data_IF_005131780671
#
_entry.id   IF_005131780671
#
_cell.length_a   1.000
_cell.length_b   1.000
_cell.length_c   1.000
_cell.angle_alpha   90.00
_cell.angle_beta   90.00
_cell.angle_gamma   90.00
#
_symmetry.space_group_name_H-M   'P 1'
#
loop_
_entity.id
_entity.type
_entity.pdbx_description
1 polymer ?
#
# COMPACT_ATOMS: atom_id res chain seq x y z
N UNK A 1 -7.74 2.45 -26.74
CA UNK A 1 -7.38 1.13 -26.89
C UNK A 1 -7.64 0.24 -25.52
N UNK A 2 -7.75 -1.08 -25.26
CA UNK A 2 -7.89 -1.51 -23.92
C UNK A 2 -6.86 -2.68 -23.85
N UNK A 3 -6.43 -3.09 -22.86
CA UNK A 3 -5.42 -4.33 -22.53
C UNK A 3 -6.03 -4.76 -22.08
N UNK A 4 -6.47 -6.22 -21.87
CA UNK A 4 -7.27 -7.37 -21.05
C UNK A 4 -6.13 -7.71 -20.43
N UNK A 5 -6.44 -7.83 -19.08
CA UNK A 5 -5.96 -8.98 -18.02
C UNK A 5 -6.33 -9.96 -17.36
N UNK A 6 -5.79 -10.41 -16.81
CA UNK A 6 -6.21 -11.73 -16.10
C UNK A 6 -6.48 -11.38 -14.77
N UNK A 7 -6.60 -10.43 -14.21
CA UNK A 7 -6.83 -10.24 -12.50
C UNK A 7 -7.78 -8.31 -12.39
N UNK A 8 -7.88 -8.01 -11.80
CA UNK A 8 -8.86 -6.82 -11.33
C UNK A 8 -7.79 -5.69 -11.31
N UNK A 9 -7.24 -4.87 -11.69
CA UNK A 9 -6.14 -3.95 -11.41
C UNK A 9 -6.51 -2.93 -10.58
N UNK A 10 -5.90 -2.75 -9.57
CA UNK A 10 -6.29 -1.64 -8.64
C UNK A 10 -5.16 -0.45 -8.81
N UNK A 11 -3.99 -0.57 -8.18
CA UNK A 11 -2.68 0.08 -7.96
C UNK A 11 -2.23 0.49 -9.78
N UNK A 12 -1.77 1.39 -9.71
CA UNK A 12 -0.64 1.61 -11.12
C UNK A 12 0.59 2.58 -10.59
N UNK A 13 1.50 2.80 -11.74
CA UNK A 13 2.63 2.99 -10.97
C UNK A 13 3.62 3.57 -12.28
N UNK A 14 3.89 4.32 -12.52
CA UNK A 14 5.18 4.69 -13.89
C UNK A 14 6.10 4.52 -13.91
N UNK A 15 6.76 3.99 -14.55
CA UNK A 15 8.25 3.47 -14.68
C UNK A 15 9.11 5.32 -14.36
N UNK A 16 9.97 5.27 -13.64
CA UNK A 16 10.57 7.50 -14.20
C UNK A 16 11.45 7.50 -14.92
N UNK A 17 11.96 5.92 -15.40
CA UNK A 17 13.53 6.01 -16.88
C UNK A 17 12.47 5.69 -18.06
N UNK A 18 11.83 5.08 -18.37
CA UNK A 18 10.42 4.71 -18.70
C UNK A 18 9.47 5.11 -18.81
N UNK A 19 8.89 6.06 -19.37
CA UNK A 19 7.03 6.56 -19.46
C UNK A 19 6.26 6.06 -20.15
N UNK A 20 6.82 5.12 -21.56
CA UNK A 20 6.16 3.77 -21.68
C UNK A 20 5.90 2.64 -21.22
N UNK A 21 6.70 2.62 -20.03
CA UNK A 21 6.12 1.62 -19.29
C UNK A 21 5.47 1.65 -17.81
N UNK A 22 4.39 1.29 -17.60
CA UNK A 22 3.32 1.15 -16.53
C UNK A 22 3.06 0.06 -15.80
N UNK A 23 3.82 -0.15 -14.51
CA UNK A 23 3.29 -1.65 -13.44
C UNK A 23 1.65 -1.32 -13.17
N UNK A 24 1.01 -2.30 -12.79
CA UNK A 24 -0.58 -2.20 -12.39
C UNK A 24 -0.61 -3.67 -12.04
N UNK A 25 -0.90 -3.40 -10.13
CA UNK A 25 -1.30 -4.07 -9.17
C UNK A 25 -2.44 -4.58 -8.88
N UNK A 26 -2.95 -6.19 -8.43
CA UNK A 26 -4.11 -6.45 -8.61
C UNK A 26 -4.47 -5.78 -7.02
N UNK A 27 -5.80 -5.64 -6.58
CA UNK A 27 -6.45 -5.20 -5.25
C UNK A 27 -6.26 -6.25 -4.02
N UNK A 28 -6.43 -7.52 -4.98
CA UNK A 28 -6.20 -8.74 -3.86
C UNK A 28 -6.12 -10.37 -4.47
N UNK A 29 -5.26 -9.88 -4.58
CA UNK A 29 -4.82 -11.50 -5.78
C UNK A 29 -3.30 -11.70 -6.12
N UNK A 30 -3.08 -12.93 -6.57
CA UNK A 30 -1.54 -13.15 -7.25
C UNK A 30 -0.95 -12.19 -8.68
N UNK A 31 -1.97 -11.19 -9.23
CA UNK A 31 -1.93 -10.50 -10.51
C UNK A 31 -1.11 -8.90 -9.72
N UNK A 32 -0.16 -8.90 -11.34
CA UNK A 32 0.59 -7.70 -11.13
C UNK A 32 1.61 -8.09 -12.41
N UNK A 33 1.18 -6.54 -13.27
CA UNK A 33 2.08 -7.00 -14.54
C UNK A 33 2.55 -5.57 -15.10
N UNK A 34 3.40 -5.46 -15.63
CA UNK A 34 4.37 -4.43 -16.56
C UNK A 34 3.42 -4.30 -17.91
N UNK A 35 2.95 -3.35 -18.32
CA UNK A 35 2.69 -2.77 -19.61
C UNK A 35 3.41 -1.66 -20.05
N UNK A 36 3.38 -2.07 -21.73
CA UNK A 36 3.97 -0.86 -22.47
C UNK A 36 3.09 -0.15 -23.13
N UNK A 37 2.88 1.07 -22.69
CA UNK A 37 2.04 2.09 -23.52
C UNK A 37 1.78 2.90 -25.04
N UNK A 38 3.51 2.71 -25.44
CA UNK A 38 3.88 2.52 -27.04
C UNK A 38 2.83 1.66 -27.53
N UNK A 39 3.06 0.65 -27.33
CA UNK A 39 2.43 -0.93 -28.28
C UNK A 39 1.05 -1.17 -27.65
N UNK A 40 0.78 -0.66 -26.36
CA UNK A 40 -0.35 -0.79 -25.97
C UNK A 40 -1.05 -2.42 -25.71
N UNK A 41 0.07 -3.07 -24.77
CA UNK A 41 0.50 -4.36 -24.87
C UNK A 41 1.04 -4.63 -23.61
N UNK A 42 0.24 -6.25 -22.83
CA UNK A 42 1.20 -6.53 -21.60
C UNK A 42 2.69 -7.27 -22.04
N UNK A 43 3.46 -6.49 -20.91
CA UNK A 43 4.66 -7.41 -21.25
C UNK A 43 5.12 -8.38 -20.58
N UNK A 44 4.88 -8.33 -19.32
CA UNK A 44 5.53 -9.56 -18.18
C UNK A 44 4.00 -9.34 -16.88
N UNK A 45 4.41 -11.03 -16.43
CA UNK A 45 3.39 -10.88 -15.80
C UNK A 45 4.82 -10.93 -14.53
N UNK A 46 3.94 -10.06 -12.99
CA UNK A 46 5.17 -10.03 -12.02
C UNK A 46 4.79 -10.97 -10.75
N UNK A 47 5.31 -11.84 -10.70
CA UNK A 47 5.10 -13.05 -9.53
C UNK A 47 4.97 -12.79 -8.30
N UNK A 48 3.71 -13.16 -7.24
CA UNK A 48 4.22 -12.10 -6.29
C UNK A 48 5.45 -12.76 -5.14
N UNK A 49 5.63 -12.23 -4.26
CA UNK A 49 6.42 -13.01 -3.63
C UNK A 49 6.10 -14.61 -2.59
N UNK A 50 7.01 -15.58 -2.39
CA UNK A 50 6.68 -16.71 -1.65
C UNK A 50 5.74 -16.60 -1.02
N UNK A 51 4.67 -17.40 -0.75
CA UNK A 51 3.47 -17.52 -0.07
C UNK A 51 2.83 -16.21 0.40
N UNK A 52 3.03 -15.06 -0.65
CA UNK A 52 2.40 -13.81 -0.57
C UNK A 52 1.15 -13.53 -1.59
N UNK A 53 0.22 -12.50 -1.65
CA UNK A 53 -0.37 -12.41 -2.44
C UNK A 53 0.18 -10.89 -2.58
N UNK A 54 -0.15 -9.83 -3.91
CA UNK A 54 -0.40 -8.40 -3.51
C UNK A 54 -1.99 -7.57 -3.18
N UNK A 55 -1.56 -6.59 -2.41
CA UNK A 55 -2.49 -6.19 -1.66
C UNK A 55 -2.74 -4.73 -2.37
N UNK A 56 -2.93 -4.10 -3.59
CA UNK A 56 -3.33 -2.82 -4.15
C UNK A 56 -2.31 -2.13 -4.51
N UNK A 57 -0.98 -1.69 -3.93
CA UNK A 57 -0.20 -0.84 -4.66
C UNK A 57 1.20 -1.46 -4.65
N UNK A 58 1.85 -0.33 -5.52
CA UNK A 58 3.34 -0.33 -5.65
C UNK A 58 3.99 0.98 -6.02
N UNK A 59 5.63 0.62 -6.30
CA UNK A 59 5.56 2.14 -6.68
C UNK A 59 7.25 1.75 -6.77
N UNK A 60 8.36 2.57 -7.68
CA UNK A 60 9.32 2.64 -8.37
C UNK A 60 9.99 3.45 -6.73
N UNK A 61 11.26 3.52 -6.48
CA UNK A 61 12.22 4.46 -5.89
C UNK A 61 12.61 5.49 -6.91
N UNK A 62 12.88 6.56 -6.70
CA UNK A 62 13.15 7.97 -7.35
C UNK A 62 14.38 7.75 -8.22
N UNK A 63 15.15 6.97 -8.81
CA UNK A 63 16.25 6.71 -9.66
C UNK A 63 15.69 5.85 -10.37
N UNK A 64 14.04 4.83 -10.18
CA UNK A 64 14.14 3.92 -11.19
C UNK A 64 14.53 2.34 -11.16
N UNK A 65 15.85 2.17 -10.64
CA UNK A 65 16.05 1.26 -10.12
C UNK A 65 15.43 0.01 -9.65
N UNK A 66 14.90 0.59 -8.64
CA UNK A 66 13.88 -0.83 -7.47
C UNK A 66 12.59 -0.26 -7.74
N UNK A 67 11.66 -1.58 -7.43
CA UNK A 67 10.10 -1.50 -7.49
C UNK A 67 10.14 -2.06 -5.89
N UNK A 68 8.94 -1.39 -5.29
CA UNK A 68 8.61 -2.29 -3.83
C UNK A 68 7.28 -2.44 -4.03
N UNK A 69 6.46 -3.45 -3.61
CA UNK A 69 5.23 -3.91 -3.57
C UNK A 69 4.54 -3.86 -2.16
N UNK A 70 3.32 -3.69 -2.05
CA UNK A 70 2.45 -3.84 -1.06
C UNK A 70 1.92 -5.14 -1.17
N UNK A 71 2.43 -6.56 -0.06
CA UNK A 71 1.71 -8.50 -0.53
C UNK A 71 1.90 -8.51 1.21
N UNK A 72 0.66 -9.42 0.44
CA UNK A 72 0.09 -9.96 2.17
C UNK A 72 0.62 -11.33 2.42
N UNK A 73 1.21 -11.99 3.22
CA UNK A 73 1.11 -13.55 3.41
C UNK A 73 -0.20 -14.15 3.52
N UNK A 74 -0.07 -15.28 2.77
CA UNK A 74 -1.38 -15.90 2.71
C UNK A 74 -1.57 -16.57 3.85
N UNK A 75 -0.73 -17.06 5.05
CA UNK A 75 -0.92 -17.73 6.71
C UNK A 75 -0.68 -16.87 7.68
N UNK A 76 0.04 -15.96 7.71
CA UNK A 76 0.02 -15.07 8.39
C UNK A 76 -0.61 -14.00 8.59
N UNK A 77 -1.27 -13.44 7.41
CA UNK A 77 -1.53 -12.11 6.96
C UNK A 77 -0.65 -10.80 7.36
N UNK A 78 0.08 -11.09 8.10
CA UNK A 78 1.80 -9.91 7.74
C UNK A 78 1.76 -9.64 6.60
N UNK A 79 2.12 -8.40 6.56
CA UNK A 79 2.70 -7.57 5.51
C UNK A 79 3.70 -7.51 5.48
N UNK A 80 4.09 -7.85 4.45
CA UNK A 80 5.79 -7.39 3.40
C UNK A 80 6.01 -6.44 2.13
N UNK A 81 6.99 -6.09 1.87
CA UNK A 81 7.29 -5.29 0.94
C UNK A 81 8.41 -6.22 0.23
N UNK A 82 8.30 -6.60 -0.42
CA UNK A 82 9.15 -6.92 -1.80
C UNK A 82 9.82 -5.85 -2.50
N UNK A 83 10.76 -6.26 -2.92
CA UNK A 83 11.90 -5.21 -3.58
C UNK A 83 12.43 -6.05 -4.49
N UNK A 84 12.33 -5.68 -6.09
CA UNK A 84 12.47 -5.99 -7.43
C UNK A 84 13.47 -4.90 -8.18
N UNK A 85 14.30 -5.63 -8.72
CA UNK A 85 14.58 -4.89 -9.39
C UNK A 85 13.89 -4.44 -11.22
N UNK A 86 13.98 -3.25 -10.88
CA UNK A 86 12.84 -2.50 -12.41
C UNK A 86 12.88 -3.33 -13.05
N UNK A 87 13.88 -3.11 -13.83
CA UNK A 87 14.52 -4.04 -15.50
C UNK A 87 14.01 -5.24 -15.69
N UNK A 88 14.77 -6.29 -14.54
CA UNK A 88 14.19 -7.89 -14.61
C UNK A 88 13.15 -8.39 -13.44
N UNK A 89 12.96 -7.65 -13.05
CA UNK A 89 11.29 -7.72 -11.55
C UNK A 89 11.68 -9.40 -11.04
N UNK A 90 12.91 -9.22 -10.86
CA UNK A 90 13.22 -10.06 -10.41
C UNK A 90 13.96 -9.68 -8.51
N UNK A 91 13.05 -10.36 -7.90
CA UNK A 91 13.17 -10.42 -6.28
C UNK A 91 14.60 -9.79 -5.97
N UNK A 92 14.64 -8.83 -4.92
CA UNK A 92 16.14 -8.96 -4.66
C UNK A 92 16.25 -8.71 -3.19
N UNK A 93 15.08 -7.93 -2.30
CA UNK A 93 15.06 -8.81 -1.20
C UNK A 93 13.55 -8.37 -0.88
N UNK A 94 13.47 -7.83 0.83
CA UNK A 94 12.02 -7.74 1.23
C UNK A 94 11.98 -7.26 2.83
N UNK A 95 11.24 -7.04 3.27
CA UNK A 95 11.00 -6.78 4.75
C UNK A 95 10.01 -6.35 5.30
N UNK A 96 9.37 -6.59 6.56
CA UNK A 96 7.67 -6.41 7.28
C UNK A 96 7.65 -5.17 6.90
N UNK A 97 5.98 -5.03 6.88
CA UNK A 97 5.24 -3.59 6.91
C UNK A 97 5.02 -3.47 8.38
N UNK A 98 5.56 -4.14 9.30
CA UNK A 98 5.07 -4.71 10.89
C UNK A 98 3.42 -3.91 11.33
N UNK A 99 2.80 -4.52 10.33
CA UNK A 99 1.37 -4.62 10.13
C UNK A 99 0.29 -5.16 9.49
N UNK A 100 -0.83 -5.38 9.64
CA UNK A 100 -1.43 -6.60 8.51
C UNK A 100 -1.82 -5.87 7.21
N UNK A 101 -2.10 -6.77 6.10
CA UNK A 101 -2.82 -6.29 4.57
C UNK A 101 -2.39 -4.81 4.64
N UNK A 102 -0.74 -4.68 3.86
CA UNK A 102 -0.55 -3.62 3.42
C UNK A 102 -1.19 -2.76 2.64
N UNK A 103 -1.84 -1.76 2.20
CA UNK A 103 -2.61 -1.16 1.07
C UNK A 103 -1.89 -0.17 -0.22
N UNK A 104 -0.90 0.91 0.55
CA UNK A 104 -0.53 1.84 0.08
C UNK A 104 0.91 1.85 0.79
N UNK A 105 1.91 2.66 0.01
CA UNK A 105 3.28 2.81 0.71
C UNK A 105 3.84 3.72 -0.39
N UNK A 106 4.46 4.81 0.33
CA UNK A 106 5.40 6.33 -0.15
C UNK A 106 6.58 6.61 0.15
N UNK A 107 7.34 6.35 -0.64
CA UNK A 107 9.06 7.29 -0.29
C UNK A 107 8.84 8.34 0.10
N UNK A 108 9.65 8.67 1.37
CA UNK A 108 9.46 9.66 1.55
C UNK A 108 10.63 10.57 2.34
N UNK A 109 10.98 11.65 3.09
CA UNK A 109 12.75 12.00 3.17
C UNK A 109 14.07 11.69 2.42
N UNK A 110 13.31 12.07 0.91
CA UNK A 110 13.94 11.92 -0.34
C UNK A 110 14.41 10.26 -0.77
N UNK A 111 13.40 9.48 0.17
CA UNK A 111 13.86 8.17 -0.65
C UNK A 111 14.51 7.13 0.87
N UNK A 112 14.73 7.28 2.15
CA UNK A 112 15.18 7.21 2.92
C UNK A 112 13.95 6.42 4.09
N UNK A 113 12.98 6.70 4.06
CA UNK A 113 12.06 6.20 5.13
C UNK A 113 10.50 6.13 3.89
N UNK A 114 10.36 4.50 4.02
CA UNK A 114 9.18 4.51 3.48
C UNK A 114 7.25 4.50 4.43
N UNK A 115 6.32 5.48 4.29
CA UNK A 115 5.50 5.35 5.02
C UNK A 115 4.60 4.33 4.00
N UNK A 116 3.89 3.25 5.18
CA UNK A 116 3.07 2.00 4.65
C UNK A 116 1.64 2.48 5.62
N UNK A 117 0.63 2.07 4.91
CA UNK A 117 -0.68 1.97 5.34
C UNK A 117 -1.22 0.55 5.15
N UNK A 118 -1.11 0.00 6.51
CA UNK A 118 -1.96 -1.53 7.19
C UNK A 118 -3.07 -1.70 7.39
N UNK A 119 -4.05 -1.79 6.52
CA UNK A 119 -5.42 -2.11 6.64
C UNK A 119 -6.03 -2.43 8.22
N UNK A 120 -5.23 -3.64 8.74
CA UNK A 120 -5.14 -4.17 9.93
C UNK A 120 -6.49 -5.74 9.45
N UNK A 121 -6.65 -6.59 10.62
CA UNK A 121 -7.46 -7.46 10.46
C UNK A 121 -8.95 -6.77 10.45
N UNK A 122 -9.75 -8.25 10.54
CA UNK A 122 -11.21 -7.49 10.54
C UNK A 122 -11.52 -7.06 11.91
N UNK A 123 -12.99 -6.47 11.69
CA UNK A 123 -13.34 -5.58 13.44
C UNK A 123 -13.20 -6.68 14.00
N UNK A 124 -13.51 -8.52 14.06
CA UNK A 124 -13.84 -9.04 14.96
C UNK A 124 -12.39 -9.92 15.60
N UNK A 125 -11.41 -9.71 14.45
CA UNK A 125 -10.34 -10.42 14.83
C UNK A 125 -9.34 -8.88 14.97
N UNK A 126 -8.97 -8.36 16.28
CA UNK A 126 -8.31 -7.67 16.47
C UNK A 126 -6.78 -7.93 17.04
N UNK A 127 -5.77 -8.82 16.56
CA UNK A 127 -4.59 -8.62 16.60
C UNK A 127 -3.94 -7.79 16.01
N UNK A 128 -4.13 -7.11 14.85
CA UNK A 128 -3.50 -6.27 14.65
C UNK A 128 -4.47 -4.52 14.18
N UNK A 129 -4.16 -3.89 14.62
CA UNK A 129 -5.23 -2.62 14.51
C UNK A 129 -4.61 -1.83 13.20
N UNK A 130 -5.73 -1.44 12.53
CA UNK A 130 -4.98 -0.46 11.27
C UNK A 130 -4.00 0.64 11.84
N UNK A 131 -3.04 1.18 10.78
CA UNK A 131 -1.78 1.87 11.46
C UNK A 131 -1.10 2.32 10.20
N UNK A 132 -0.44 3.19 10.12
CA UNK A 132 0.62 3.40 9.07
C UNK A 132 1.82 3.11 10.17
N UNK A 133 2.63 2.67 8.68
CA UNK A 133 4.22 1.98 9.84
C UNK A 133 5.27 3.08 8.57
N UNK A 134 6.07 3.45 9.60
CA UNK A 134 7.62 4.52 8.78
C UNK A 134 8.84 3.35 9.35
N UNK A 135 9.23 2.77 7.75
CA UNK A 135 10.40 1.90 8.25
C UNK A 135 11.74 2.58 7.12
N UNK A 136 12.71 2.57 8.15
CA UNK A 136 14.06 3.30 7.25
C UNK A 136 14.16 1.50 6.21
N UNK A 137 14.81 2.24 5.04
CA UNK A 137 14.87 1.68 3.64
C UNK A 137 16.31 0.57 3.78
N UNK A 138 17.29 1.23 4.64
CA UNK A 138 18.48 1.03 4.39
C UNK A 138 18.84 -0.05 5.29
N UNK A 139 17.81 0.19 6.76
CA UNK A 139 18.39 -0.87 7.62
C UNK A 139 17.13 -1.84 7.77
N UNK A 140 15.80 -1.45 7.25
CA UNK A 140 14.94 -2.16 7.39
C UNK A 140 13.94 -2.43 8.76
N UNK A 141 14.18 -1.44 9.34
CA UNK A 141 13.73 -1.37 10.81
C UNK A 141 12.67 -0.17 10.92
N UNK A 142 11.47 -0.40 11.85
CA UNK A 142 10.55 0.13 12.12
C UNK A 142 11.13 1.54 12.77
N UNK A 143 10.86 2.53 12.28
CA UNK A 143 11.14 3.79 12.86
C UNK A 143 9.66 4.55 14.12
N UNK A 144 8.30 4.35 13.44
CA UNK A 144 7.08 4.59 14.00
C UNK A 144 6.02 4.11 13.43
N UNK A 145 4.85 3.56 14.10
CA UNK A 145 3.61 2.95 14.10
C UNK A 145 2.94 3.52 14.94
N UNK A 146 1.88 4.31 14.24
CA UNK A 146 0.75 4.88 14.57
C UNK A 146 -0.45 4.23 14.52
N UNK A 147 -1.32 3.98 15.23
CA UNK A 147 -2.41 3.13 15.00
C UNK A 147 -3.76 4.77 14.44
N UNK A 148 -5.09 4.14 14.03
CA UNK A 148 -6.02 5.44 13.81
C UNK A 148 -6.22 5.44 15.85
N UNK A 149 -7.11 6.64 15.61
CA UNK A 149 -7.72 6.67 17.06
C UNK A 149 -9.01 5.79 16.83
N UNK A 150 -9.82 6.38 15.87
CA UNK A 150 -10.99 5.13 15.35
C UNK A 150 -11.01 3.52 14.73
N UNK A 151 -10.68 2.53 15.66
CA UNK A 151 -10.44 1.85 15.25
C UNK A 151 -11.39 0.73 14.23
N UNK A 152 -12.93 1.40 14.03
CA UNK A 152 -13.93 0.79 13.17
C UNK A 152 -13.54 1.21 11.53
N UNK A 153 -12.17 2.17 11.07
CA UNK A 153 -12.11 2.37 10.15
C UNK A 153 -10.70 1.62 9.28
N UNK A 154 -10.39 1.46 8.29
CA UNK A 154 -9.12 0.57 8.16
C UNK A 154 -8.08 1.75 7.45
N UNK A 155 -6.99 1.28 7.28
CA UNK A 155 -6.10 2.71 6.55
C UNK A 155 -6.03 1.74 4.98
N UNK A 156 -6.36 3.11 4.32
CA UNK A 156 -6.28 2.57 2.88
C UNK A 156 -4.81 3.34 2.47
N UNK A 157 -5.18 4.61 1.00
CA UNK A 157 -4.29 5.14 0.66
C UNK A 157 -4.06 6.40 1.70
N UNK A 158 -2.41 7.01 1.19
CA UNK A 158 -1.87 7.93 2.02
C UNK A 158 -1.34 9.23 0.95
N UNK A 159 -1.34 10.11 2.20
CA UNK A 159 -0.55 11.55 1.09
C UNK A 159 0.37 12.02 2.19
N UNK A 160 1.83 11.84 1.81
CA UNK A 160 2.57 13.19 2.58
C UNK A 160 3.36 13.90 1.96
N UNK A 161 3.14 14.78 2.48
CA UNK A 161 4.18 16.03 2.44
C UNK A 161 4.17 16.92 3.50
N UNK A 162 5.71 17.25 3.79
CA UNK A 162 6.51 18.56 4.32
C UNK A 162 5.82 18.01 6.01
N UNK A 163 6.04 16.60 6.44
CA UNK A 163 5.62 16.14 7.87
C UNK A 163 4.08 15.83 8.01
N UNK A 164 3.00 16.41 7.40
CA UNK A 164 1.42 16.37 6.97
C UNK A 164 1.73 14.99 6.40
N UNK A 165 0.85 13.87 7.33
CA UNK A 165 0.27 13.05 6.66
C UNK A 165 -1.33 12.94 6.43
N UNK A 166 -1.87 12.35 5.56
CA UNK A 166 -3.18 12.68 5.15
C UNK A 166 -3.92 10.53 4.44
N UNK A 167 -4.48 10.26 5.41
CA UNK A 167 -5.07 8.70 5.08
C UNK A 167 -6.16 8.65 4.65
N UNK A 168 -6.99 8.20 3.57
CA UNK A 168 -8.17 7.97 3.56
C UNK A 168 -8.63 6.29 3.96
N UNK A 169 -9.80 6.20 4.41
CA UNK A 169 -10.09 5.33 4.96
C UNK A 169 -11.49 4.70 4.41
N UNK A 170 -11.98 3.57 4.56
CA UNK A 170 -13.06 2.43 4.46
C UNK A 170 -13.71 2.28 5.99
N UNK A 171 -14.80 1.60 6.01
CA UNK A 171 -15.01 0.28 6.91
C UNK A 171 -14.04 -0.65 7.18
N UNK A 172 -13.68 -0.55 8.23
CA UNK A 172 -12.84 -2.06 8.36
C UNK A 172 -13.69 -3.48 7.93
N UNK A 173 -13.24 -4.51 7.70
CA UNK A 173 -13.08 -5.70 7.42
C UNK A 173 -14.81 -6.28 8.24
N UNK A 174 -15.67 -6.55 8.44
CA UNK A 174 -16.51 -7.03 9.51
C UNK A 174 -17.69 -6.27 9.59
N UNK A 175 -17.34 -4.85 9.23
CA UNK A 175 -18.66 -3.75 9.24
C UNK A 175 -19.14 -3.81 8.19
N UNK A 176 -21.04 -3.07 7.72
CA UNK A 176 -20.89 -3.01 7.07
C UNK A 176 -21.00 -2.20 5.93
N UNK A 177 -20.50 -2.47 4.68
CA UNK A 177 -20.24 -1.63 3.87
C UNK A 177 -21.70 -0.26 3.49
N UNK A 178 -22.12 -0.14 4.15
CA UNK A 178 -23.42 0.99 4.15
C UNK A 178 -22.56 1.76 4.82
N UNK A 179 -21.43 1.86 6.02
CA UNK A 179 -20.52 2.94 6.64
C UNK A 179 -20.24 3.85 5.70
N UNK A 180 -19.96 4.87 6.36
CA UNK A 180 -19.13 6.25 5.80
C UNK A 180 -17.63 5.81 5.59
N UNK A 181 -17.16 6.54 4.86
CA UNK A 181 -15.55 6.41 4.64
C UNK A 181 -15.10 7.33 5.64
N UNK A 182 -13.64 7.92 6.31
CA UNK A 182 -13.19 8.50 6.82
C UNK A 182 -11.73 9.44 6.39
N UNK A 183 -11.40 10.59 6.82
CA UNK A 183 -10.26 11.07 6.37
C UNK A 183 -9.58 11.36 7.65
N UNK A 184 -8.30 10.54 8.02
CA UNK A 184 -7.39 10.63 9.23
C UNK A 184 -6.58 11.70 8.94
N UNK A 185 -6.02 12.69 9.80
CA UNK A 185 -5.26 13.67 9.36
C UNK A 185 -4.14 13.65 10.59
N UNK A 186 -2.78 13.83 10.46
CA UNK A 186 -1.70 13.42 11.53
C UNK A 186 -0.93 14.81 10.80
N UNK A 187 -1.15 16.22 11.38
CA UNK A 187 0.30 17.11 11.62
C UNK A 187 1.29 17.00 12.28
N UNK A 188 2.86 17.45 11.44
CA UNK A 188 3.70 17.36 12.18
C UNK A 188 3.87 17.08 13.30
N UNK A 189 4.37 15.89 14.36
CA UNK A 189 4.54 15.86 15.44
C UNK A 189 3.55 15.45 16.50
N UNK A 190 2.48 15.58 15.63
CA UNK A 190 0.84 14.99 16.33
C UNK A 190 0.15 13.82 16.27
N UNK A 191 -0.86 13.83 16.73
CA UNK A 191 -1.41 12.34 16.67
C UNK A 191 -2.33 12.17 15.46
N UNK A 192 -2.52 11.32 14.57
CA UNK A 192 -3.47 10.56 13.54
C UNK A 192 -5.00 10.72 14.32
N UNK A 193 -5.67 11.88 13.92
CA UNK A 193 -6.87 11.88 13.94
C UNK A 193 -7.84 11.87 12.78
N UNK A 194 -8.94 11.31 13.48
CA UNK A 194 -10.15 10.87 12.19
C UNK A 194 -10.88 11.60 11.89
N UNK A 195 -10.91 12.64 10.87
CA UNK A 195 -11.87 13.34 10.37
C UNK A 195 -13.39 12.80 10.01
N UNK A 196 -14.21 12.87 10.59
CA UNK A 196 -15.60 12.46 10.32
C UNK A 196 -16.37 13.56 10.37
N UNK A 197 -17.53 13.76 9.54
CA UNK A 197 -18.43 14.60 9.54
C UNK A 197 -19.64 14.25 10.76
N UNK A 198 -20.11 14.86 11.06
CA UNK A 198 -20.38 14.55 13.04
C UNK A 198 -22.11 14.11 12.14
N UNK A 199 -22.39 14.44 11.18
CA UNK A 199 -23.82 13.94 10.58
C UNK A 199 -23.67 13.09 9.72
N UNK A 200 -22.80 12.19 9.92
CA UNK A 200 -22.22 10.76 9.09
C UNK A 200 -22.37 9.70 10.31
N UNK A 201 -21.97 10.22 11.92
CA UNK A 201 -22.41 9.13 12.75
C UNK A 201 -23.73 8.94 13.29
N UNK A 202 -24.65 9.22 12.83
CA UNK A 202 -26.03 9.19 12.90
C UNK A 202 -26.96 8.20 12.54
N UNK A 203 -26.53 8.06 10.90
CA UNK A 203 -27.02 6.76 10.40
C UNK A 203 -26.83 5.23 10.70
#
# INVERSE_FOLDING_TARGET
>A
KQIPLNFLPHGIALDPNNHNRLFAYEKIGPGACVVNLEDFRLEQYIPPAKDCYFYGHGMPNKDGSLTFQTETNIYTKKGVIPIRDTQTLQLVGQFPTFGEKPHDCHLIENGKVMAITNAGGSIDNTIEQPSVTFVDIETRKLLEKIELDNHAFNTGHLAYQNGDLVVVSAPREGLSEMSLGAVSIRKKNHKLVTMTDPESITA
#
